data_IF_653694486905
#
_entry.id   IF_653694486905
#
_cell.length_a   1.000
_cell.length_b   1.000
_cell.length_c   1.000
_cell.angle_alpha   90.00
_cell.angle_beta   90.00
_cell.angle_gamma   90.00
#
_symmetry.space_group_name_H-M   'P 1'
#
loop_
_entity.id
_entity.type
_entity.pdbx_description
1 polymer ?
#
# COMPACT_ATOMS: atom_id res chain seq x y z
N UNK A 1 37.15 -0.84 -0.44
CA UNK A 1 35.62 -0.25 -0.75
C UNK A 1 34.94 -1.32 -2.01
N UNK A 2 35.48 -2.77 -1.88
CA UNK A 2 34.87 -3.67 -2.71
C UNK A 2 34.31 -4.82 -2.82
N UNK A 3 32.54 -4.51 -2.15
CA UNK A 3 31.37 -5.54 -2.17
C UNK A 3 30.30 -4.69 -2.21
N UNK A 4 30.24 -3.56 -3.22
CA UNK A 4 29.09 -2.81 -3.51
C UNK A 4 29.08 -3.79 -5.16
N UNK A 5 28.20 -4.98 -4.75
CA UNK A 5 27.86 -6.06 -5.45
C UNK A 5 26.58 -5.72 -6.45
N UNK A 6 27.07 -5.11 -8.05
CA UNK A 6 26.29 -4.73 -9.01
C UNK A 6 24.86 -5.21 -9.12
N UNK A 7 23.81 -4.35 -7.72
CA UNK A 7 22.69 -4.77 -7.87
C UNK A 7 22.09 -4.31 -9.44
N UNK A 8 22.38 -4.02 -10.07
CA UNK A 8 21.67 -3.75 -11.16
C UNK A 8 21.97 -4.83 -12.49
N UNK A 9 22.99 -5.94 -12.17
CA UNK A 9 23.66 -6.87 -12.52
C UNK A 9 22.83 -8.09 -12.11
N UNK A 10 22.77 -8.13 -10.71
CA UNK A 10 22.00 -8.98 -10.05
C UNK A 10 19.99 -8.97 -10.76
N UNK A 11 19.52 -7.57 -10.16
CA UNK A 11 18.39 -7.64 -10.74
C UNK A 11 18.13 -8.10 -12.22
N UNK A 12 19.16 -7.50 -12.68
CA UNK A 12 18.76 -8.10 -14.57
C UNK A 12 19.74 -9.47 -14.81
N UNK A 13 20.12 -10.18 -14.06
CA UNK A 13 20.31 -11.53 -14.11
C UNK A 13 18.96 -12.31 -13.29
N UNK A 14 18.35 -11.87 -12.38
CA UNK A 14 17.30 -12.52 -12.13
C UNK A 14 16.15 -12.12 -13.55
N UNK A 15 15.90 -11.15 -13.90
CA UNK A 15 15.40 -10.78 -15.03
C UNK A 15 15.33 -11.63 -16.07
N UNK A 16 16.66 -11.95 -16.56
CA UNK A 16 16.88 -12.85 -17.46
C UNK A 16 16.74 -14.46 -17.36
N UNK A 17 16.81 -14.86 -15.98
CA UNK A 17 16.18 -16.16 -16.18
C UNK A 17 14.71 -16.59 -15.74
N UNK A 18 13.97 -15.50 -15.34
CA UNK A 18 12.91 -15.05 -15.61
C UNK A 18 12.08 -15.12 -17.16
N UNK A 19 12.80 -14.63 -17.58
CA UNK A 19 12.50 -14.38 -19.47
C UNK A 19 12.30 -16.43 -19.81
N UNK A 20 11.26 -16.16 -20.44
CA UNK A 20 10.82 -17.70 -21.08
C UNK A 20 12.17 -17.98 -22.62
N UNK A 21 13.03 -18.71 -21.90
CA UNK A 21 13.82 -19.56 -22.80
C UNK A 21 12.89 -20.93 -23.64
N UNK A 22 13.24 -20.88 -24.86
CA UNK A 22 12.92 -22.55 -25.72
C UNK A 22 13.14 -23.70 -24.50
N UNK A 23 11.92 -24.13 -24.60
CA UNK A 23 11.93 -25.51 -24.10
C UNK A 23 11.89 -25.37 -22.36
N UNK A 24 12.77 -24.46 -21.30
CA UNK A 24 12.70 -24.19 -20.13
C UNK A 24 11.55 -23.53 -19.41
N UNK A 25 10.84 -24.30 -18.22
CA UNK A 25 9.81 -23.44 -17.87
C UNK A 25 10.95 -22.57 -16.82
N UNK A 26 10.61 -21.46 -16.58
CA UNK A 26 11.77 -20.59 -15.50
C UNK A 26 10.94 -20.87 -14.25
N UNK A 27 12.24 -21.02 -12.68
CA UNK A 27 11.78 -21.10 -12.05
C UNK A 27 11.18 -19.86 -11.01
N UNK A 28 10.27 -19.27 -11.08
CA UNK A 28 9.23 -18.14 -10.69
C UNK A 28 9.66 -17.90 -8.85
N UNK A 29 9.69 -18.90 -8.50
CA UNK A 29 9.60 -19.40 -7.07
C UNK A 29 10.68 -19.57 -6.89
N UNK A 30 12.11 -19.32 -7.00
CA UNK A 30 13.77 -18.88 -7.13
C UNK A 30 13.56 -17.06 -7.38
N UNK A 31 12.93 -17.00 -8.14
CA UNK A 31 13.19 -15.84 -8.26
C UNK A 31 12.87 -14.59 -7.91
N UNK A 32 11.21 -14.85 -7.35
CA UNK A 32 10.76 -14.33 -6.40
C UNK A 32 11.56 -14.07 -4.93
N UNK A 33 12.22 -15.29 -4.49
CA UNK A 33 12.95 -14.96 -3.45
C UNK A 33 14.24 -14.51 -3.66
N UNK A 34 15.20 -14.52 -4.44
CA UNK A 34 16.38 -13.56 -5.11
C UNK A 34 15.97 -12.37 -5.23
N UNK A 35 14.81 -11.90 -5.22
CA UNK A 35 14.26 -10.38 -5.08
C UNK A 35 14.06 -9.90 -4.38
N UNK A 36 13.46 -10.86 -3.25
CA UNK A 36 13.16 -10.30 -1.96
C UNK A 36 14.82 -10.20 -1.07
N UNK A 37 15.58 -10.97 -1.38
CA UNK A 37 16.67 -10.94 -0.84
C UNK A 37 17.83 -9.85 -1.18
N UNK A 38 17.69 -9.49 -2.34
CA UNK A 38 17.96 -8.01 -3.07
C UNK A 38 17.22 -6.85 -2.64
N UNK A 39 16.33 -7.02 -2.43
CA UNK A 39 15.24 -5.78 -1.78
C UNK A 39 15.97 -5.38 -0.06
N UNK A 40 15.99 -6.43 0.57
CA UNK A 40 16.82 -6.42 1.83
C UNK A 40 17.92 -5.61 2.21
N UNK A 41 18.94 -6.17 1.13
CA UNK A 41 19.67 -5.40 1.30
C UNK A 41 20.12 -4.01 0.51
N UNK A 42 19.11 -3.59 -0.65
CA UNK A 42 18.89 -2.43 -0.69
C UNK A 42 18.39 -1.45 0.19
N UNK A 43 17.71 -2.32 1.60
CA UNK A 43 16.63 -1.68 2.62
C UNK A 43 18.05 -1.68 3.49
N UNK A 44 18.87 -2.53 3.78
CA UNK A 44 20.42 -2.39 4.40
C UNK A 44 21.37 -0.68 4.03
N UNK A 45 20.89 -0.93 2.81
CA UNK A 45 22.02 0.47 2.55
C UNK A 45 21.26 1.72 2.12
N UNK A 46 19.70 1.86 3.02
CA UNK A 46 19.18 3.09 2.86
C UNK A 46 18.48 3.55 1.87
N UNK A 47 18.83 2.42 0.53
CA UNK A 47 17.91 2.72 -0.89
C UNK A 47 16.70 2.80 -1.24
N UNK A 48 15.58 2.82 -0.19
CA UNK A 48 14.21 2.61 -0.23
C UNK A 48 13.06 2.67 -2.08
N UNK A 49 13.48 3.51 -2.09
CA UNK A 49 13.00 3.52 -3.68
C UNK A 49 13.69 2.19 -4.33
N UNK A 50 14.76 2.23 -4.58
CA UNK A 50 15.30 0.70 -4.88
C UNK A 50 14.74 -1.05 -4.49
N UNK A 51 14.55 -0.39 -3.08
CA UNK A 51 13.64 -1.70 -2.75
C UNK A 51 12.50 -1.85 -3.05
N UNK A 52 11.86 -1.23 -2.81
CA UNK A 52 10.66 -1.32 -3.35
C UNK A 52 10.00 -1.91 -5.20
N UNK A 53 11.03 -1.28 -6.15
CA UNK A 53 11.18 -1.73 -7.13
C UNK A 53 11.70 -3.43 -7.25
N UNK A 54 12.16 -4.20 -6.68
CA UNK A 54 12.64 -5.39 -6.15
C UNK A 54 11.33 -5.99 -5.73
N UNK A 55 10.47 -5.52 -4.81
CA UNK A 55 9.42 -6.04 -4.21
C UNK A 55 8.14 -5.86 -4.96
N UNK A 56 8.29 -4.87 -6.37
CA UNK A 56 7.23 -4.88 -7.17
C UNK A 56 7.74 -6.27 -8.22
N UNK A 57 8.72 -6.52 -8.41
CA UNK A 57 9.14 -7.53 -9.12
C UNK A 57 9.05 -9.20 -8.56
N UNK A 58 9.11 -9.12 -7.03
CA UNK A 58 8.61 -10.00 -6.19
C UNK A 58 7.02 -10.71 -6.66
N UNK A 59 6.06 -9.59 -5.77
CA UNK A 59 4.54 -9.62 -6.19
C UNK A 59 4.42 -10.16 -8.16
N UNK A 60 5.12 -9.38 -9.03
CA UNK A 60 4.69 -10.46 -10.19
C UNK A 60 4.89 -11.52 -10.60
N UNK A 61 6.14 -12.01 -9.30
CA UNK A 61 6.18 -13.49 -9.40
C UNK A 61 5.09 -14.59 -8.51
N UNK A 62 5.02 -13.75 -7.86
CA UNK A 62 3.94 -14.65 -6.82
C UNK A 62 2.85 -14.37 -7.89
N UNK A 63 1.98 -13.40 -8.00
CA UNK A 63 0.76 -13.27 -8.88
C UNK A 63 1.20 -14.28 -10.08
N UNK A 64 2.38 -14.64 -10.15
CA UNK A 64 2.68 -15.50 -11.36
C UNK A 64 2.80 -17.53 -10.86
N UNK A 65 2.67 -17.02 -9.50
CA UNK A 65 2.70 -18.38 -9.22
C UNK A 65 1.16 -18.51 -8.14
N UNK A 66 0.41 -18.05 -8.30
CA UNK A 66 -0.82 -17.90 -8.25
C UNK A 66 -0.80 -18.18 -6.45
N UNK A 67 0.07 -17.20 -5.38
CA UNK A 67 0.27 -17.22 -4.46
C UNK A 67 -0.04 -15.84 -4.22
N UNK A 68 -1.80 -15.22 -3.82
CA UNK A 68 -2.54 -14.42 -3.63
C UNK A 68 -2.03 -13.65 -2.33
N UNK A 69 -1.74 -14.11 -1.15
CA UNK A 69 -1.40 -13.98 0.05
C UNK A 69 0.19 -13.11 -0.08
N UNK A 70 1.48 -14.12 -0.62
CA UNK A 70 2.59 -13.53 -1.04
C UNK A 70 2.59 -12.05 -1.88
N UNK A 71 1.75 -12.31 -2.45
CA UNK A 71 1.64 -11.11 -3.96
C UNK A 71 0.79 -10.15 -2.90
N UNK A 72 0.24 -10.04 -2.40
CA UNK A 72 -0.51 -9.03 -1.16
C UNK A 72 0.49 -8.30 -0.50
N UNK A 73 1.44 -9.13 0.12
CA UNK A 73 2.42 -8.82 0.90
C UNK A 73 3.91 -8.12 0.17
N UNK A 74 4.20 -8.76 -0.50
CA UNK A 74 5.26 -7.88 -1.63
C UNK A 74 4.69 -6.60 -2.33
N UNK A 75 3.87 -6.25 -1.97
CA UNK A 75 3.12 -5.12 -2.99
C UNK A 75 2.46 -4.18 -1.58
N UNK A 76 2.75 -4.61 -0.45
CA UNK A 76 2.22 -3.46 0.68
C UNK A 76 3.83 -3.09 1.09
N UNK A 77 5.00 -4.28 1.09
CA UNK A 77 6.14 -4.28 1.41
C UNK A 77 6.47 -3.11 0.25
N UNK A 78 6.45 -3.25 -0.68
CA UNK A 78 6.77 -2.11 -1.91
C UNK A 78 6.17 -0.56 -1.52
N UNK A 79 4.98 -0.70 -1.45
CA UNK A 79 4.40 0.61 -1.24
C UNK A 79 4.88 1.09 0.05
N UNK A 80 5.27 0.54 1.45
CA UNK A 80 5.85 0.92 3.01
C UNK A 80 7.00 1.65 2.28
N UNK A 81 7.99 0.73 1.32
CA UNK A 81 9.31 1.75 1.18
C UNK A 81 8.75 2.48 0.10
N UNK A 82 7.84 2.76 -0.82
CA UNK A 82 7.98 4.29 -1.62
C UNK A 82 7.52 5.29 -0.65
N UNK A 83 6.67 5.28 0.57
CA UNK A 83 5.97 5.91 1.12
C UNK A 83 7.30 6.55 2.18
N UNK A 84 8.35 5.72 2.33
CA UNK A 84 9.19 6.04 3.23
C UNK A 84 9.96 6.73 2.16
N UNK A 85 10.82 6.50 0.95
CA UNK A 85 11.69 7.46 0.14
C UNK A 85 10.54 8.71 -0.09
N UNK A 86 9.53 8.95 0.00
CA UNK A 86 8.79 9.80 -0.30
C UNK A 86 8.97 11.04 1.26
N UNK A 87 8.88 10.53 2.03
CA UNK A 87 9.07 11.15 3.78
C UNK A 87 10.44 11.47 3.67
N UNK A 88 11.50 10.75 3.14
CA UNK A 88 12.93 11.10 2.97
C UNK A 88 13.03 12.42 1.86
N UNK A 89 12.45 12.47 1.06
CA UNK A 89 12.15 13.46 -0.17
C UNK A 89 11.39 14.67 0.56
N UNK A 90 10.34 14.72 1.33
CA UNK A 90 9.88 15.80 1.95
C UNK A 90 10.46 16.69 2.93
N UNK A 91 11.38 15.58 3.96
CA UNK A 91 12.71 15.75 4.70
C UNK A 91 13.35 16.53 4.73
N UNK A 92 14.07 16.36 2.97
CA UNK A 92 14.77 17.15 2.39
C UNK A 92 14.38 18.45 1.41
N UNK A 93 13.16 18.61 1.75
CA UNK A 93 12.87 19.70 1.09
C UNK A 93 13.14 19.50 -0.06
N UNK A 94 13.14 18.10 -1.23
CA UNK A 94 13.07 18.20 -2.31
C UNK A 94 11.86 18.54 -3.07
N UNK A 95 11.60 19.34 -4.17
CA UNK A 95 10.73 19.14 -5.15
C UNK A 95 10.71 18.11 -5.70
N UNK A 96 9.52 17.01 -5.19
CA UNK A 96 9.55 15.81 -5.81
C UNK A 96 8.44 16.03 -7.21
N UNK A 97 8.30 15.26 -7.86
CA UNK A 97 7.03 15.33 -8.94
C UNK A 97 6.11 14.34 -8.44
N UNK A 98 5.84 14.00 -6.93
CA UNK A 98 5.11 12.64 -5.99
C UNK A 98 5.52 11.13 -6.69
N UNK A 99 6.62 10.71 -7.61
CA UNK A 99 6.54 10.15 -8.13
C UNK A 99 6.05 8.99 -6.95
N UNK A 100 6.68 9.15 -6.22
CA UNK A 100 7.28 7.86 -5.00
C UNK A 100 5.51 7.28 -4.24
N UNK A 101 4.74 8.57 -3.99
CA UNK A 101 3.70 8.27 -3.51
C UNK A 101 2.66 7.73 -4.51
N UNK A 102 2.40 8.02 -5.66
CA UNK A 102 1.64 7.85 -6.86
C UNK A 102 2.62 6.10 -6.68
N UNK A 103 3.63 6.04 -7.02
CA UNK A 103 3.48 4.48 -6.96
C UNK A 103 2.96 3.67 -5.73
N UNK A 104 3.16 4.16 -4.44
CA UNK A 104 2.66 3.68 -3.40
C UNK A 104 1.66 3.70 -3.35
N UNK A 105 0.51 4.30 -3.47
CA UNK A 105 -1.03 4.30 -3.85
C UNK A 105 -1.31 3.10 -4.64
N UNK A 106 -0.34 3.22 -5.93
CA UNK A 106 -0.83 2.50 -6.40
C UNK A 106 -0.70 0.73 -5.98
N UNK A 107 0.37 0.73 -5.32
CA UNK A 107 0.98 -0.56 -4.64
C UNK A 107 -0.14 -1.19 -4.11
N UNK A 108 -0.82 0.20 -2.76
CA UNK A 108 -2.24 -0.19 -1.77
C UNK A 108 -2.97 -0.69 -2.43
N UNK A 109 -3.63 0.04 -3.54
CA UNK A 109 -4.22 0.11 -4.23
C UNK A 109 -4.74 -1.66 -5.28
N UNK A 110 -3.72 -2.22 -5.68
CA UNK A 110 -3.42 -3.74 -6.16
C UNK A 110 -3.51 -4.31 -5.16
N UNK A 111 -2.67 -4.01 -3.91
CA UNK A 111 -3.26 -5.37 -2.66
C UNK A 111 -4.06 -5.35 -1.90
N UNK A 112 -5.45 -3.90 -2.02
CA UNK A 112 -6.75 -3.74 -1.55
C UNK A 112 -7.47 -4.55 -2.25
N UNK A 113 -7.55 -4.64 -4.16
CA UNK A 113 -7.75 -5.98 -4.93
C UNK A 113 -8.08 -6.85 -4.46
N UNK A 114 -6.36 -8.01 -4.18
CA UNK A 114 -6.30 -8.87 -3.83
C UNK A 114 -6.55 -9.23 -2.87
N UNK A 115 -6.70 -8.89 -1.38
CA UNK A 115 -7.22 -9.00 -0.17
C UNK A 115 -9.04 -9.30 -0.41
N UNK A 116 -9.59 -8.09 -1.17
CA UNK A 116 -11.14 -8.02 -2.09
C UNK A 116 -11.69 -9.42 -2.28
N UNK A 117 -10.69 -9.50 -3.30
CA UNK A 117 -10.95 -10.74 -4.16
C UNK A 117 -10.83 -12.07 -3.78
N UNK A 118 -10.08 -12.19 -2.58
CA UNK A 118 -9.97 -13.08 -1.60
C UNK A 118 -10.74 -13.35 -0.65
N UNK A 119 -11.47 -12.28 -0.53
CA UNK A 119 -12.87 -12.27 0.77
C UNK A 119 -12.18 -11.43 2.08
N UNK A 120 -11.00 -11.21 2.00
CA UNK A 120 -10.55 -10.88 3.22
C UNK A 120 -10.78 -9.39 3.54
N UNK A 121 -11.73 -8.81 3.81
CA UNK A 121 -12.57 -7.44 3.67
C UNK A 121 -11.76 -6.97 4.58
N UNK A 122 -11.38 -7.29 5.82
CA UNK A 122 -10.67 -7.29 7.25
C UNK A 122 -9.68 -6.59 7.24
N UNK A 123 -8.58 -7.34 6.48
CA UNK A 123 -7.32 -7.17 5.89
C UNK A 123 -7.35 -5.51 4.80
N UNK A 124 -8.15 -6.07 3.77
CA UNK A 124 -8.92 -4.65 2.87
C UNK A 124 -9.16 -3.29 3.41
N UNK A 125 -9.54 -3.62 4.32
CA UNK A 125 -10.31 -2.01 5.44
C UNK A 125 -9.23 -1.73 5.79
N UNK A 126 -7.99 -2.50 6.87
CA UNK A 126 -7.10 -2.33 7.88
C UNK A 126 -5.94 -1.47 6.66
N UNK A 127 -5.81 -1.75 5.29
CA UNK A 127 -5.03 -1.21 4.29
C UNK A 127 -5.29 0.12 3.79
N UNK A 128 -7.12 0.27 3.04
CA UNK A 128 -7.55 1.85 3.48
C UNK A 128 -7.23 2.95 4.62
N UNK A 129 -7.24 2.02 5.64
CA UNK A 129 -7.04 2.78 6.87
C UNK A 129 -5.47 3.56 6.98
N UNK A 130 -4.43 2.36 6.53
CA UNK A 130 -2.97 2.57 6.57
C UNK A 130 -2.47 3.80 5.63
N UNK A 131 -3.30 3.80 4.35
CA UNK A 131 -3.51 4.52 3.05
C UNK A 131 -3.81 5.85 3.52
N UNK A 132 -5.17 6.09 4.29
CA UNK A 132 -5.28 7.62 4.46
C UNK A 132 -4.57 7.86 5.23
N UNK A 133 -4.05 7.25 6.63
CA UNK A 133 -2.82 7.74 7.31
C UNK A 133 -1.59 8.61 6.77
N UNK A 134 -1.64 7.51 5.67
CA UNK A 134 0.29 7.69 4.81
C UNK A 134 -0.71 9.21 4.40
N UNK A 135 -1.41 9.09 3.56
CA UNK A 135 -1.92 10.53 2.86
C UNK A 135 -2.41 12.36 3.73
N UNK A 136 -2.64 11.30 4.65
CA UNK A 136 -2.85 12.70 5.88
C UNK A 136 -1.71 12.94 6.40
N UNK A 137 -0.52 12.34 6.85
CA UNK A 137 1.19 12.96 7.02
C UNK A 137 1.89 13.26 5.72
N UNK A 138 0.92 13.35 4.92
CA UNK A 138 1.57 14.46 3.72
C UNK A 138 0.79 15.26 3.38
N UNK A 139 0.15 15.29 4.32
CA UNK A 139 -1.08 16.97 4.30
C UNK A 139 -2.00 17.00 3.08
N UNK A 140 -2.50 15.39 2.66
CA UNK A 140 -3.15 15.37 1.22
C UNK A 140 -5.05 15.00 1.82
N UNK A 141 -5.37 15.30 3.10
CA UNK A 141 -6.55 15.04 3.81
C UNK A 141 -7.66 14.91 2.22
N UNK A 142 -7.68 15.35 1.21
CA UNK A 142 -8.79 15.39 0.15
C UNK A 142 -8.32 13.97 -0.46
N UNK A 143 -7.23 13.72 -0.60
CA UNK A 143 -7.06 12.02 -1.16
C UNK A 143 -7.17 10.68 0.12
N UNK A 144 -7.02 11.23 1.22
CA UNK A 144 -7.14 10.30 2.11
C UNK A 144 -8.68 10.15 2.76
N UNK A 145 -9.35 11.11 2.64
CA UNK A 145 -10.97 11.13 2.61
C UNK A 145 -11.39 9.77 1.96
N UNK A 146 -11.11 9.77 0.32
CA UNK A 146 -11.98 8.76 -0.43
C UNK A 146 -11.51 7.30 0.26
N UNK A 147 -10.02 7.04 0.41
CA UNK A 147 -9.74 5.39 1.31
C UNK A 147 -10.42 5.45 2.47
N UNK A 148 -10.51 6.54 3.53
CA UNK A 148 -11.23 6.23 4.54
C UNK A 148 -12.99 6.10 4.64
N UNK A 149 -13.39 6.46 3.89
CA UNK A 149 -14.65 6.13 3.25
C UNK A 149 -15.20 4.43 2.74
N UNK A 150 -14.01 4.05 1.98
CA UNK A 150 -13.69 2.89 1.41
C UNK A 150 -13.66 1.92 2.36
N UNK A 151 -12.72 2.34 3.63
CA UNK A 151 -12.54 1.16 4.73
C UNK A 151 -14.17 1.12 5.82
N UNK A 152 -14.50 2.37 6.25
CA UNK A 152 -15.97 2.15 6.39
C UNK A 152 -17.00 1.27 5.84
N UNK A 153 -17.37 1.63 4.60
CA UNK A 153 -18.07 1.03 3.52
C UNK A 153 -17.64 -1.09 3.62
N UNK A 154 -16.20 -1.73 3.76
CA UNK A 154 -15.84 -2.93 4.18
C UNK A 154 -15.70 -3.04 5.35
N UNK A 155 -16.25 -2.48 6.36
CA UNK A 155 -16.27 -2.56 7.83
C UNK A 155 -17.56 -2.09 8.11
N UNK A 156 -18.56 -2.61 7.34
CA UNK A 156 -19.53 -2.64 7.61
C UNK A 156 -20.46 -3.36 8.64
N UNK A 157 -20.00 -4.74 8.75
CA UNK A 157 -20.40 -5.80 9.78
C UNK A 157 -20.22 -5.28 11.27
N UNK A 158 -18.92 -4.38 11.30
CA UNK A 158 -18.38 -4.45 12.59
C UNK A 158 -18.80 -2.90 12.81
N UNK A 159 -20.31 -2.16 13.48
CA UNK A 159 -20.49 -1.01 13.49
C UNK A 159 -19.14 -0.13 14.47
N UNK A 160 -18.45 -0.61 15.14
CA UNK A 160 -17.48 0.48 15.91
C UNK A 160 -16.45 0.79 15.35
N UNK A 161 -16.02 0.33 14.46
CA UNK A 161 -14.70 0.01 13.29
C UNK A 161 -15.58 0.86 12.08
N UNK A 162 -16.33 0.91 11.49
CA UNK A 162 -17.11 1.47 10.67
C UNK A 162 -17.37 3.42 11.25
N UNK A 163 -17.50 3.07 12.20
CA UNK A 163 -17.43 4.53 13.12
C UNK A 163 -16.32 5.34 13.42
N UNK A 164 -15.38 4.08 13.71
CA UNK A 164 -13.93 5.59 13.74
C UNK A 164 -13.49 5.59 12.27
N UNK A 165 -13.59 5.06 11.07
CA UNK A 165 -13.33 5.27 10.12
C UNK A 165 -13.96 6.55 9.62
N UNK A 166 -15.54 6.44 9.88
CA UNK A 166 -16.16 7.94 9.41
C UNK A 166 -15.41 8.89 10.25
N UNK A 167 -15.30 8.60 11.74
CA UNK A 167 -14.56 9.58 12.14
C UNK A 167 -13.41 10.20 11.46
N UNK A 168 -12.58 9.19 10.89
CA UNK A 168 -10.92 9.80 10.26
C UNK A 168 -11.66 10.89 9.36
N UNK A 169 -12.66 10.50 8.17
CA UNK A 169 -13.28 11.11 7.18
C UNK A 169 -14.13 11.95 7.86
N UNK A 170 -14.80 12.73 8.83
CA UNK A 170 -15.06 13.53 9.49
C UNK A 170 -13.82 14.52 9.47
N UNK A 171 -12.83 14.40 10.12
CA UNK A 171 -11.50 14.79 10.28
C UNK A 171 -11.10 15.58 8.93
N UNK A 172 -10.91 14.43 7.98
CA UNK A 172 -10.29 15.10 6.88
C UNK A 172 -11.32 16.22 6.35
N UNK A 173 -12.56 16.03 6.16
CA UNK A 173 -13.25 17.02 5.78
C UNK A 173 -13.41 18.58 6.64
N UNK A 174 -13.34 18.86 7.44
CA UNK A 174 -13.08 19.70 8.46
C UNK A 174 -11.26 19.92 7.79
N UNK A 175 -10.48 19.29 7.64
CA UNK A 175 -9.00 20.43 7.36
C UNK A 175 -9.25 20.40 5.81
N UNK A 176 -10.28 20.23 5.15
CA UNK A 176 -10.60 20.77 4.02
C UNK A 176 -11.79 21.89 3.65
N UNK A 177 -12.03 22.64 5.05
CA UNK A 177 -13.15 22.90 5.47
C UNK A 177 -13.90 23.06 4.79
N UNK A 178 -14.78 21.80 4.44
CA UNK A 178 -15.93 21.16 4.49
C UNK A 178 -16.65 20.86 5.45
N UNK A 179 -17.35 22.11 5.71
CA UNK A 179 -18.07 21.64 7.95
C UNK A 179 -19.57 21.23 7.40
N UNK A 180 -20.24 21.89 6.54
CA UNK A 180 -21.46 20.82 5.93
C UNK A 180 -20.93 19.60 5.64
N UNK A 181 -20.20 19.35 5.25
CA UNK A 181 -20.07 17.77 4.65
C UNK A 181 -19.36 16.90 5.85
N UNK A 182 -19.14 17.61 7.02
CA UNK A 182 -18.63 17.08 8.17
C UNK A 182 -19.57 17.08 8.88
N UNK A 183 -20.34 17.92 9.00
CA UNK A 183 -22.25 17.60 10.00
C UNK A 183 -22.47 16.81 9.25
N UNK A 184 -22.50 16.39 8.03
CA UNK A 184 -23.06 15.10 7.64
C UNK A 184 -23.17 14.12 8.01
N UNK A 185 -21.73 13.64 7.85
CA UNK A 185 -20.57 12.43 8.74
C UNK A 185 -21.11 12.37 9.86
N UNK A 186 -20.60 13.54 10.51
CA UNK A 186 -21.53 13.07 12.03
C UNK A 186 -22.85 12.43 12.01
N UNK A 187 -23.71 13.07 12.07
CA UNK A 187 -25.06 12.51 11.65
C UNK A 187 -25.18 11.32 10.96
N UNK A 188 -24.54 10.97 10.47
CA UNK A 188 -24.90 9.67 9.59
C UNK A 188 -24.36 8.34 10.93
N UNK A 189 -22.96 9.08 11.67
CA UNK A 189 -22.54 8.08 12.90
C UNK A 189 -23.20 8.47 13.45
N UNK A 190 -24.28 9.31 14.48
CA UNK A 190 -25.16 9.16 15.26
C UNK A 190 -26.06 8.51 14.81
N UNK A 191 -26.40 8.27 13.93
CA UNK A 191 -27.69 7.23 13.43
C UNK A 191 -27.46 5.80 13.42
N UNK A 192 -26.10 5.43 13.11
CA UNK A 192 -25.62 4.20 12.82
C UNK A 192 -25.50 3.86 14.23
N UNK A 193 -24.82 4.18 15.06
CA UNK A 193 -24.64 4.56 16.81
C UNK A 193 -25.71 4.11 17.65
N UNK A 194 -26.76 4.42 17.52
CA UNK A 194 -28.34 4.47 18.09
C UNK A 194 -29.00 3.18 17.28
N UNK A 195 -28.67 2.84 15.83
CA UNK A 195 -29.00 1.42 15.65
C UNK A 195 -28.64 0.45 16.24
N UNK A 196 -27.33 0.72 16.27
CA UNK A 196 -26.59 -0.44 16.75
C UNK A 196 -26.49 -0.87 18.14
N UNK A 197 -26.56 0.35 19.23
CA UNK A 197 -26.39 0.48 20.11
C UNK A 197 -27.94 0.44 21.22
N UNK A 198 -28.89 0.17 20.43
CA UNK A 198 -30.43 0.50 20.85
C UNK A 198 -30.77 -1.46 20.93
N UNK A 199 -30.20 -2.47 21.11
CA UNK A 199 -30.59 -3.74 21.28
C UNK A 199 -30.01 -3.96 22.91
#
# INVERSE_FOLDING_TARGET
MEKDADILGKYRSISNKLKKRFLKRPNIAEGSEQYGALAKGLQQQECPQYAAFCYLAQARCEHSLVNSAGEAQSLLDAARNFVTAENDSVGLKCPSFQEHITAAINCYGHAIRVHTENKNTSLAAALCLELGDVLQRLNKPGEAMAHFQRAAELQSQSPLDCLVSLGHVATCKIQCRDYDGALGVFTEMAYLAQESGGK
#
